data_IF_314982455574
#
_entry.id   IF_314982455574
#
_cell.length_a   1.000
_cell.length_b   1.000
_cell.length_c   1.000
_cell.angle_alpha   90.00
_cell.angle_beta   90.00
_cell.angle_gamma   90.00
#
_symmetry.space_group_name_H-M   'P 1'
#
loop_
_entity.id
_entity.type
_entity.pdbx_description
1 polymer ?
#
# COMPACT_ATOMS: atom_id res chain seq x y z
N UNK A 1 -19.48 -10.75 11.15
CA UNK A 1 -18.56 -12.46 10.02
C UNK A 1 -18.99 -12.79 8.93
N UNK A 2 -18.61 -12.92 7.79
CA UNK A 2 -19.53 -13.49 6.88
C UNK A 2 -19.08 -15.39 7.26
N UNK A 3 -19.63 -16.36 6.88
CA UNK A 3 -19.78 -17.41 6.41
C UNK A 3 -18.49 -17.37 5.59
N UNK A 4 -17.78 -18.74 6.04
CA UNK A 4 -16.46 -19.06 5.04
C UNK A 4 -16.70 -19.13 3.50
N UNK A 5 -18.14 -19.51 2.85
CA UNK A 5 -18.58 -19.58 1.66
C UNK A 5 -18.49 -18.22 0.94
N UNK A 6 -19.51 -17.76 1.94
CA UNK A 6 -19.55 -15.79 1.30
C UNK A 6 -18.47 -15.06 1.18
N UNK A 7 -17.22 -15.44 2.01
CA UNK A 7 -15.97 -14.78 2.44
C UNK A 7 -15.54 -15.04 1.07
N UNK A 8 -15.17 -16.12 0.25
CA UNK A 8 -14.88 -16.80 -0.27
C UNK A 8 -15.09 -15.82 -2.25
N UNK A 9 -16.50 -15.88 -1.70
CA UNK A 9 -16.98 -15.17 -2.63
C UNK A 9 -16.76 -13.87 -3.27
N UNK A 10 -17.07 -13.06 -1.96
CA UNK A 10 -16.93 -11.54 -1.75
C UNK A 10 -15.30 -11.28 -2.11
N UNK A 11 -14.63 -12.10 -1.78
CA UNK A 11 -12.79 -12.45 -1.86
C UNK A 11 -12.81 -12.30 -3.34
N UNK A 12 -13.22 -13.01 -4.26
CA UNK A 12 -12.97 -13.22 -5.38
C UNK A 12 -13.50 -12.06 -6.08
N UNK A 13 -14.53 -11.74 -6.05
CA UNK A 13 -15.39 -10.63 -6.79
C UNK A 13 -14.56 -9.23 -6.53
N UNK A 14 -13.64 -9.25 -5.37
CA UNK A 14 -13.41 -7.96 -4.99
C UNK A 14 -11.72 -7.89 -5.72
N UNK A 15 -11.09 -9.30 -5.58
CA UNK A 15 -9.74 -9.14 -6.19
C UNK A 15 -9.97 -9.10 -7.86
N UNK A 16 -11.33 -9.54 -8.92
CA UNK A 16 -11.33 -9.35 -9.86
C UNK A 16 -11.17 -7.66 -10.53
N UNK A 17 -11.72 -6.55 -9.43
CA UNK A 17 -11.10 -5.52 -9.70
C UNK A 17 -9.26 -5.09 -9.59
N UNK A 18 -8.65 -6.09 -9.22
CA UNK A 18 -6.85 -5.86 -9.02
C UNK A 18 -6.41 -6.28 -10.36
N UNK A 19 -6.60 -4.90 -11.28
CA UNK A 19 -6.17 -4.60 -12.33
C UNK A 19 -4.91 -3.78 -12.45
N UNK A 20 -3.92 -3.95 -11.52
CA UNK A 20 -2.80 -3.20 -11.07
C UNK A 20 -1.55 -4.30 -10.57
N UNK A 21 -0.44 -3.80 -10.67
CA UNK A 21 0.24 -5.02 -9.92
C UNK A 21 1.86 -4.31 -9.07
N UNK A 22 1.97 -4.83 -8.11
CA UNK A 22 2.79 -3.99 -6.93
C UNK A 22 3.91 -4.99 -6.46
N UNK A 23 5.53 -4.34 -6.53
CA UNK A 23 6.49 -5.12 -6.05
C UNK A 23 6.45 -4.34 -4.71
N UNK A 24 6.97 -5.22 -3.80
CA UNK A 24 7.23 -4.78 -2.24
C UNK A 24 8.97 -5.17 -1.82
N UNK A 25 9.62 -3.94 -1.34
CA UNK A 25 10.89 -3.81 -1.39
C UNK A 25 10.91 -3.23 0.31
N UNK A 26 11.87 -3.89 0.71
CA UNK A 26 12.25 -3.58 2.32
C UNK A 26 13.43 -2.74 2.40
N UNK A 27 14.06 -2.13 3.20
CA UNK A 27 15.18 -1.61 3.31
C UNK A 27 15.26 -2.82 4.71
N UNK A 28 16.54 -3.58 4.55
CA UNK A 28 16.49 -4.44 5.29
C UNK A 28 18.71 -4.17 5.79
N UNK A 29 18.31 -4.16 7.32
CA UNK A 29 20.20 -4.53 8.23
C UNK A 29 20.41 -5.41 7.52
N UNK A 30 22.05 -5.89 6.94
CA UNK A 30 22.14 -6.43 6.19
C UNK A 30 23.91 -6.89 6.66
N UNK A 31 24.26 -8.05 6.98
CA UNK A 31 26.13 -8.31 7.79
C UNK A 31 26.78 -8.45 6.13
N UNK A 32 27.77 -7.39 5.80
CA UNK A 32 28.73 -7.66 4.26
C UNK A 32 29.21 -8.89 4.79
N UNK A 33 30.22 -9.44 3.66
CA UNK A 33 31.09 -9.92 3.40
C UNK A 33 32.58 -10.08 4.32
N UNK A 34 32.65 -8.48 4.30
CA UNK A 34 33.78 -8.03 5.11
C UNK A 34 33.92 -7.59 6.34
N UNK A 35 32.61 -8.23 7.19
CA UNK A 35 31.83 -8.49 8.45
C UNK A 35 31.63 -6.54 8.58
N UNK A 36 31.15 -6.08 7.75
CA UNK A 36 30.51 -4.67 7.87
C UNK A 36 29.12 -4.89 8.10
N UNK A 37 28.67 -3.76 8.58
CA UNK A 37 26.91 -4.07 8.73
C UNK A 37 26.73 -2.50 7.56
N UNK A 38 25.60 -3.16 7.30
CA UNK A 38 25.39 -2.03 5.74
C UNK A 38 23.47 -2.16 5.70
N UNK A 39 23.23 -1.81 5.02
CA UNK A 39 21.32 -1.84 4.28
C UNK A 39 21.46 -2.42 2.80
N UNK A 40 20.78 -3.36 2.66
CA UNK A 40 20.44 -3.73 1.19
C UNK A 40 18.81 -3.49 1.48
N UNK A 41 18.03 -3.80 -0.10
CA UNK A 41 16.81 -3.39 -0.72
C UNK A 41 16.65 -4.49 -0.60
N UNK A 42 15.77 -5.66 -0.41
CA UNK A 42 15.30 -6.80 -0.49
C UNK A 42 13.77 -6.88 -0.75
N UNK A 43 13.95 -7.11 -2.24
CA UNK A 43 12.13 -7.54 -2.53
C UNK A 43 11.81 -8.91 -2.45
N UNK A 44 10.78 -8.40 -1.27
CA UNK A 44 9.89 -9.66 -0.44
C UNK A 44 8.64 -9.98 -1.37
N UNK A 45 8.21 -9.56 -2.67
CA UNK A 45 6.95 -9.85 -3.40
C UNK A 45 7.16 -9.15 -4.34
N UNK A 46 6.80 -9.74 -5.45
CA UNK A 46 6.87 -9.44 -7.03
C UNK A 46 5.61 -9.20 -7.62
N UNK A 47 5.20 -8.36 -8.38
CA UNK A 47 4.02 -8.57 -9.23
C UNK A 47 2.61 -9.04 -9.02
N UNK A 48 2.66 -8.54 -7.38
CA UNK A 48 1.13 -8.96 -6.75
C UNK A 48 0.01 -8.18 -7.11
N UNK A 49 -1.20 -9.09 -7.37
CA UNK A 49 -2.47 -8.12 -7.70
C UNK A 49 -2.63 -6.95 -6.83
N UNK A 50 -3.06 -5.92 -7.02
CA UNK A 50 -3.53 -5.01 -6.25
C UNK A 50 -4.53 -4.45 -6.92
N UNK A 51 -4.73 -2.82 -6.11
CA UNK A 51 -5.52 -2.14 -6.68
C UNK A 51 -5.43 -0.57 -6.12
N UNK A 52 -4.59 0.29 -7.06
CA UNK A 52 -4.68 1.55 -6.50
C UNK A 52 -6.00 2.50 -6.05
N UNK A 53 -5.80 3.35 -5.57
CA UNK A 53 -7.38 4.38 -5.51
C UNK A 53 -6.70 5.55 -5.21
N UNK A 54 -7.55 6.05 -5.37
CA UNK A 54 -7.18 7.51 -5.49
C UNK A 54 -8.60 8.45 -4.86
N UNK A 55 -8.44 8.66 -3.31
CA UNK A 55 -9.73 9.42 -2.31
C UNK A 55 -8.94 10.69 -2.19
N UNK A 56 -10.55 11.61 -2.82
CA UNK A 56 -9.93 13.01 -1.98
C UNK A 56 -11.46 13.46 -0.96
N UNK A 57 -10.69 13.92 0.17
CA UNK A 57 -11.37 14.22 1.00
C UNK A 57 -11.61 15.62 1.52
N UNK A 58 -12.43 16.31 1.65
CA UNK A 58 -12.99 17.45 2.03
C UNK A 58 -13.50 17.62 2.98
N UNK A 59 -12.42 18.63 3.75
CA UNK A 59 -12.48 19.70 5.20
C UNK A 59 -13.04 20.57 4.78
N UNK A 60 -14.64 21.14 5.77
CA UNK A 60 -14.70 22.24 5.78
C UNK A 60 -14.02 22.62 7.13
N UNK A 61 -13.14 23.26 7.39
CA UNK A 61 -12.41 23.87 8.07
C UNK A 61 -14.03 24.90 8.64
N UNK A 62 -13.63 24.81 10.56
CA UNK A 62 -14.82 25.63 10.96
C UNK A 62 -14.00 26.52 11.55
N UNK A 63 -13.36 27.19 11.53
CA UNK A 63 -12.38 28.43 11.57
C UNK A 63 -13.13 29.69 10.74
N UNK A 64 -13.22 30.79 11.17
CA UNK A 64 -14.05 31.83 10.54
C UNK A 64 -13.53 32.32 9.08
N UNK A 65 -13.01 31.77 8.45
CA UNK A 65 -12.75 32.35 7.18
C UNK A 65 -13.37 31.37 6.54
N UNK A 66 -14.03 30.67 6.10
CA UNK A 66 -14.97 29.88 5.53
C UNK A 66 -14.16 28.10 4.01
N UNK A 67 -12.55 28.82 4.82
CA UNK A 67 -12.20 28.12 4.26
C UNK A 67 -11.83 26.30 4.09
N UNK A 68 -12.18 25.59 2.51
CA UNK A 68 -12.32 24.29 2.43
C UNK A 68 -11.03 23.58 2.24
N UNK A 69 -10.53 22.69 2.70
CA UNK A 69 -8.91 21.93 2.18
C UNK A 69 -10.03 20.61 1.90
N UNK A 70 -8.56 20.66 0.97
CA UNK A 70 -8.54 19.16 -0.43
C UNK A 70 -7.60 18.77 0.05
N UNK A 71 -7.79 17.00 0.33
CA UNK A 71 -6.56 16.50 0.79
C UNK A 71 -7.01 15.83 -0.61
N UNK A 72 -5.84 14.61 -1.69
CA UNK A 72 -6.17 13.32 -1.77
C UNK A 72 -5.29 12.62 -0.76
N UNK A 73 -5.89 11.47 -0.57
CA UNK A 73 -5.20 10.36 -0.41
C UNK A 73 -4.82 9.10 -1.33
N UNK A 74 -4.07 8.63 -1.50
CA UNK A 74 -3.35 7.44 -1.89
C UNK A 74 -3.76 6.12 -1.24
N UNK A 75 -4.57 5.51 -1.79
CA UNK A 75 -4.46 3.73 -0.72
C UNK A 75 -4.43 2.73 -2.11
N UNK A 76 -3.37 1.55 -1.32
CA UNK A 76 -3.26 0.26 -2.43
C UNK A 76 -4.29 -0.40 -1.46
N UNK A 77 -5.76 -1.28 -2.45
CA UNK A 77 -6.08 -2.43 -2.07
C UNK A 77 -5.06 -3.76 -1.96
N UNK A 78 -4.84 -5.05 -1.39
CA UNK A 78 -4.37 -5.91 -1.35
C UNK A 78 -4.61 -7.44 -0.57
N UNK A 79 -4.48 -8.05 -1.00
CA UNK A 79 -4.28 -9.55 -0.10
C UNK A 79 -4.13 -9.40 1.17
N UNK A 80 -5.33 -9.87 1.64
CA UNK A 80 -4.93 -9.19 3.61
C UNK A 80 -4.14 -10.68 4.50
N UNK A 81 -3.80 -11.40 3.67
CA UNK A 81 -2.44 -12.33 4.42
C UNK A 81 -0.78 -11.65 3.90
N UNK A 82 -0.73 -10.80 3.15
CA UNK A 82 0.31 -10.14 2.74
C UNK A 82 0.73 -8.93 3.83
N UNK A 83 1.95 -9.72 4.12
CA UNK A 83 2.61 -8.79 5.23
C UNK A 83 3.28 -7.51 4.58
N UNK A 84 2.85 -6.34 4.97
CA UNK A 84 3.47 -5.05 4.66
C UNK A 84 3.80 -4.39 5.70
N UNK A 85 5.40 -4.33 5.93
CA UNK A 85 5.80 -3.84 6.83
C UNK A 85 5.84 -1.73 6.65
N UNK A 86 4.84 -1.10 7.87
CA UNK A 86 5.66 0.30 7.60
C UNK A 86 6.86 0.81 7.16
N UNK A 87 6.74 1.93 5.75
CA UNK A 87 7.95 2.27 5.23
C UNK A 87 8.48 1.38 4.35
N UNK A 88 7.78 0.18 4.09
CA UNK A 88 8.10 -0.79 2.67
C UNK A 88 7.66 0.62 1.81
N UNK A 89 8.93 0.29 0.32
CA UNK A 89 8.43 0.65 -0.42
C UNK A 89 7.79 -0.44 -1.54
N UNK A 90 6.41 0.51 -2.20
CA UNK A 90 5.50 -0.22 -2.85
C UNK A 90 5.29 0.16 -4.47
N UNK A 91 6.65 -0.26 -5.05
CA UNK A 91 6.22 -0.12 -6.29
C UNK A 91 4.83 -0.68 -7.07
N UNK A 92 4.44 0.09 -7.61
CA UNK A 92 2.91 -0.09 -8.28
C UNK A 92 2.79 0.21 -9.93
N UNK A 93 2.33 -0.56 -10.97
CA UNK A 93 2.12 -0.21 -11.48
C UNK A 93 0.74 -0.13 -12.45
N UNK A 94 0.29 0.84 -12.57
CA UNK A 94 -1.62 1.31 -12.78
C UNK A 94 -1.46 1.98 -14.10
N UNK A 95 -2.35 1.52 -15.17
CA UNK A 95 -2.74 1.84 -16.41
C UNK A 95 -1.66 1.85 -17.27
N UNK A 96 -0.58 1.06 -16.83
CA UNK A 96 0.98 1.31 -17.90
C UNK A 96 1.76 2.35 -17.33
N UNK A 97 1.38 3.03 -15.99
CA UNK A 97 2.41 3.38 -15.74
C UNK A 97 2.54 3.23 -14.25
N UNK A 98 4.22 3.41 -14.18
CA UNK A 98 5.11 2.56 -12.56
C UNK A 98 5.57 3.75 -12.33
N UNK A 99 4.79 3.99 -10.47
CA UNK A 99 5.07 4.72 -9.51
C UNK A 99 5.67 4.13 -8.49
N UNK A 100 6.53 4.60 -7.80
CA UNK A 100 7.29 4.22 -6.48
C UNK A 100 6.46 4.58 -5.64
N UNK A 101 6.03 4.27 -4.19
CA UNK A 101 5.32 4.73 -3.38
C UNK A 101 6.05 3.78 -1.87
N UNK A 102 5.47 4.94 -0.60
CA UNK A 102 6.49 4.33 0.44
C UNK A 102 4.59 3.81 1.56
N UNK A 103 4.70 2.56 2.18
CA UNK A 103 3.69 2.56 2.90
C UNK A 103 3.79 3.37 4.01
N UNK A 104 2.46 4.08 4.15
CA UNK A 104 2.47 4.99 5.69
C UNK A 104 1.49 3.77 6.54
N UNK A 105 2.11 4.28 7.62
CA UNK A 105 1.23 3.85 9.01
C UNK A 105 0.85 2.34 8.65
N UNK A 106 0.13 2.18 9.72
CA UNK A 106 -0.19 0.66 9.71
C UNK A 106 -1.74 0.20 8.95
N UNK A 107 -1.49 -0.80 8.30
CA UNK A 107 -2.31 -1.46 7.11
C UNK A 107 -3.57 -1.71 8.08
N UNK A 108 -5.22 -1.47 7.15
CA UNK A 108 -6.39 -1.93 7.85
C UNK A 108 -6.66 -2.78 7.38
N UNK A 109 -6.65 -4.06 7.77
CA UNK A 109 -6.82 -5.81 7.54
C UNK A 109 -7.94 -5.65 7.44
N UNK A 110 -8.82 -5.95 6.93
CA UNK A 110 -10.56 -6.49 6.50
C UNK A 110 -10.01 -8.23 6.17
N UNK A 111 -10.74 -9.04 6.36
CA UNK A 111 -11.78 -10.53 6.32
C UNK A 111 -11.24 -10.49 4.52
N UNK A 112 -11.50 -9.76 3.56
CA UNK A 112 -10.93 -10.34 2.32
C UNK A 112 -10.07 -8.98 1.73
N UNK A 113 -9.85 -7.76 2.73
CA UNK A 113 -8.48 -7.35 1.76
C UNK A 113 -7.91 -6.68 2.94
N UNK A 114 -6.68 -5.92 2.82
CA UNK A 114 -6.14 -4.88 3.30
C UNK A 114 -6.03 -3.73 2.69
N UNK A 115 -6.01 -2.26 3.16
CA UNK A 115 -5.97 -0.87 3.11
C UNK A 115 -4.57 -0.49 3.56
N UNK A 116 -3.85 -0.19 2.33
CA UNK A 116 -2.47 0.96 2.86
C UNK A 116 -2.74 1.86 2.70
N UNK A 117 -2.21 2.84 3.47
CA UNK A 117 -1.95 4.38 2.68
C UNK A 117 -0.72 4.42 2.38
N UNK A 118 -0.57 5.08 1.10
CA UNK A 118 0.77 5.46 0.90
C UNK A 118 0.77 6.92 0.67
N UNK A 119 2.63 7.26 0.44
CA UNK A 119 2.73 8.39 0.23
C UNK A 119 3.78 8.09 -0.94
N UNK A 120 4.37 9.43 -1.63
CA UNK A 120 5.70 9.33 -2.69
C UNK A 120 6.73 8.67 -2.57
N UNK A 121 7.48 7.87 -2.95
CA UNK A 121 9.10 7.21 -1.97
C UNK A 121 9.43 8.20 -2.28
N UNK A 122 10.73 9.17 -1.59
CA UNK A 122 11.21 9.62 -1.51
C UNK A 122 12.99 9.31 -1.06
N UNK A 123 13.05 7.69 -0.91
CA UNK A 123 14.32 7.59 -0.08
C UNK A 123 13.96 7.07 1.20
N UNK A 124 14.82 6.12 1.42
CA UNK A 124 15.23 5.50 2.42
C UNK A 124 15.28 6.62 3.98
N UNK A 125 14.01 6.80 4.74
CA UNK A 125 14.69 7.53 5.75
C UNK A 125 15.51 7.19 7.37
#
# INVERSE_FOLDING_TARGET
MLPKNQMVKARKALESLYDDTCTITEHRKVKKENMSTGFDDVVVLENQPCRLSYNTITNTSQTGNGATSVVQIIQVYIAPEIKVKPGSKMTITHQGVTVEYKSSGEPAIYDTHQKIVLELFKGWA
#
